data_IF_959806100382
#
_entry.id   IF_959806100382
#
_cell.length_a   1.000
_cell.length_b   1.000
_cell.length_c   1.000
_cell.angle_alpha   90.00
_cell.angle_beta   90.00
_cell.angle_gamma   90.00
#
_symmetry.space_group_name_H-M   'P 1'
#
loop_
_entity.id
_entity.type
_entity.pdbx_description
1 polymer ?
#
# COMPACT_ATOMS: atom_id res chain seq x y z
N UNK A 1 -2.59 -18.21 13.66
CA UNK A 1 -1.98 -18.63 12.51
C UNK A 1 -3.19 -18.29 11.54
N UNK A 2 -3.37 -17.32 10.18
CA UNK A 2 -4.11 -16.70 9.48
C UNK A 2 -5.30 -17.53 9.14
N UNK A 3 -6.25 -18.22 9.47
CA UNK A 3 -7.42 -19.13 8.84
C UNK A 3 -8.91 -17.72 9.28
N UNK A 4 -10.13 -17.64 7.85
CA UNK A 4 -10.33 -16.81 7.86
C UNK A 4 -10.57 -15.77 7.29
N UNK A 5 -10.38 -15.66 6.32
CA UNK A 5 -10.43 -14.23 5.61
C UNK A 5 -11.46 -12.99 5.44
N UNK A 6 -12.28 -13.13 6.54
CA UNK A 6 -13.34 -12.47 6.57
C UNK A 6 -13.76 -10.60 6.92
N UNK A 7 -12.10 -9.83 7.34
CA UNK A 7 -11.88 -8.94 7.37
C UNK A 7 -11.25 -8.11 6.64
N UNK A 8 -11.47 -7.13 6.00
CA UNK A 8 -10.90 -6.39 4.98
C UNK A 8 -10.35 -4.89 6.18
N UNK A 9 -9.29 -4.55 6.33
CA UNK A 9 -8.75 -3.07 7.15
C UNK A 9 -9.45 -2.34 6.81
N UNK A 10 -9.89 -2.34 5.85
CA UNK A 10 -10.96 -1.10 5.18
C UNK A 10 -10.00 -0.10 4.74
N UNK A 11 -9.00 0.12 3.93
CA UNK A 11 -8.42 0.99 2.91
C UNK A 11 -8.72 1.32 1.87
N UNK A 12 -10.00 0.75 1.17
CA UNK A 12 -10.67 1.08 0.11
C UNK A 12 -11.50 2.23 1.08
N UNK A 13 -11.99 2.20 2.17
CA UNK A 13 -13.36 3.27 2.60
C UNK A 13 -12.58 4.39 3.32
N UNK A 14 -12.55 5.68 2.66
CA UNK A 14 -12.35 6.87 3.50
C UNK A 14 -12.84 7.30 4.65
N UNK A 15 -14.00 6.51 5.39
CA UNK A 15 -14.53 6.82 6.63
C UNK A 15 -13.92 5.57 7.43
N UNK A 16 -13.20 4.93 7.22
CA UNK A 16 -12.36 3.82 7.64
C UNK A 16 -11.08 4.21 8.04
N UNK A 17 -10.57 4.80 6.86
CA UNK A 17 -9.12 4.92 6.85
C UNK A 17 -9.34 6.49 6.24
N UNK A 18 -8.53 7.32 6.84
CA UNK A 18 -8.92 8.26 6.23
C UNK A 18 -7.49 9.18 5.36
N UNK A 19 -8.28 9.85 4.62
CA UNK A 19 -7.23 10.36 3.24
C UNK A 19 -6.04 11.06 3.69
N UNK A 20 -5.55 11.04 4.63
CA UNK A 20 -4.44 11.95 5.48
C UNK A 20 -3.65 10.62 5.87
N UNK A 21 -3.98 9.27 6.02
CA UNK A 21 -3.26 7.95 6.79
C UNK A 21 -2.86 7.36 5.62
N UNK A 22 -3.11 7.92 4.31
CA UNK A 22 -2.27 7.24 2.91
C UNK A 22 -1.12 8.21 2.40
N UNK A 23 -0.17 8.24 2.46
CA UNK A 23 0.72 8.87 2.57
C UNK A 23 1.74 8.19 1.09
N UNK A 24 2.31 8.73 0.36
CA UNK A 24 3.72 8.56 -0.30
C UNK A 24 4.84 9.14 -0.52
N UNK A 25 5.94 8.92 -0.89
CA UNK A 25 7.27 9.17 -0.73
C UNK A 25 7.42 10.38 -2.31
N UNK A 26 6.46 10.03 -2.87
CA UNK A 26 6.37 10.97 -4.25
C UNK A 26 5.26 10.99 -5.13
N UNK A 27 4.11 11.65 -5.70
CA UNK A 27 3.32 11.29 -6.71
C UNK A 27 3.64 12.14 -7.89
N UNK A 28 3.11 11.81 -9.18
CA UNK A 28 2.80 12.41 -10.47
C UNK A 28 1.15 13.37 -10.10
N UNK A 29 1.38 14.38 -10.74
CA UNK A 29 0.13 15.64 -10.16
C UNK A 29 -1.34 14.97 -10.59
N UNK A 30 -2.02 15.10 -10.17
CA UNK A 30 -3.28 14.12 -9.95
C UNK A 30 -3.69 12.95 -9.63
N UNK A 31 -2.09 12.24 -9.35
CA UNK A 31 -2.33 11.12 -8.81
C UNK A 31 -1.58 11.00 -7.40
N UNK A 32 -2.60 11.55 -6.96
CA UNK A 32 -2.29 11.44 -5.41
C UNK A 32 -2.64 10.17 -4.62
N UNK A 33 -1.61 10.22 -3.17
CA UNK A 33 -1.79 8.72 -2.35
C UNK A 33 -3.32 7.81 -2.40
N UNK A 34 -4.16 9.43 -1.77
CA UNK A 34 -5.38 8.79 -1.23
C UNK A 34 -6.23 8.22 -2.40
N UNK A 35 -5.78 8.55 -3.61
CA UNK A 35 -6.44 7.81 -4.62
C UNK A 35 -5.85 6.38 -5.27
N UNK A 36 -4.79 5.92 -3.94
CA UNK A 36 -4.58 4.41 -4.46
C UNK A 36 -5.31 2.97 -3.28
N UNK A 37 -6.52 4.06 -3.18
CA UNK A 37 -7.84 3.06 -3.18
C UNK A 37 -8.35 2.23 -3.67
N UNK A 38 -8.17 0.66 -3.38
CA UNK A 38 -8.90 -0.37 -4.04
C UNK A 38 -10.21 0.19 -4.70
N UNK A 39 -10.21 -0.32 -6.14
CA UNK A 39 -11.84 0.27 -6.91
C UNK A 39 -11.78 1.81 -7.02
N UNK A 40 -10.67 2.64 -6.74
CA UNK A 40 -10.97 3.91 -7.02
C UNK A 40 -10.78 4.24 -8.46
N UNK A 41 -11.60 5.34 -9.11
CA UNK A 41 -11.39 5.93 -10.03
C UNK A 41 -10.06 6.33 -11.04
N UNK A 42 -9.16 6.46 -10.24
CA UNK A 42 -7.70 6.81 -10.15
C UNK A 42 -6.94 5.36 -9.40
N UNK A 43 -5.36 5.18 -9.69
CA UNK A 43 -4.88 5.06 -8.63
C UNK A 43 -3.92 6.19 -8.03
N UNK A 44 -2.93 5.43 -7.57
CA UNK A 44 -1.32 6.40 -7.07
C UNK A 44 -0.41 5.61 -8.16
N UNK A 45 0.13 6.85 -8.60
CA UNK A 45 1.45 6.76 -9.26
C UNK A 45 2.84 7.24 -8.99
N UNK A 46 3.94 7.01 -8.68
CA UNK A 46 4.93 7.85 -8.26
C UNK A 46 5.83 9.29 -9.49
N UNK A 47 6.17 9.85 -8.99
CA UNK A 47 6.33 11.35 -9.39
C UNK A 47 7.30 10.58 -10.74
N UNK A 48 8.03 9.86 -10.63
CA UNK A 48 9.39 9.44 -12.33
C UNK A 48 8.33 8.17 -12.84
N UNK A 49 9.19 7.77 -13.98
CA UNK A 49 8.82 6.89 -14.44
C UNK A 49 10.51 5.60 -13.92
N UNK A 50 11.02 6.53 -13.65
CA UNK A 50 12.33 5.48 -13.55
C UNK A 50 12.22 4.47 -12.13
N UNK A 51 12.64 3.31 -11.86
CA UNK A 51 12.23 2.39 -10.64
C UNK A 51 13.08 2.77 -10.10
N UNK A 52 13.07 3.70 -8.54
CA UNK A 52 13.04 3.71 -7.63
C UNK A 52 12.63 3.00 -6.17
N UNK A 53 12.96 3.78 -4.90
CA UNK A 53 12.65 3.36 -4.00
C UNK A 53 11.36 3.92 -3.24
N UNK A 54 10.58 4.49 -4.19
CA UNK A 54 9.35 5.17 -3.93
C UNK A 54 8.28 4.21 -3.53
N UNK A 55 7.26 3.94 -2.45
CA UNK A 55 6.38 3.75 -1.83
C UNK A 55 5.48 4.81 -1.74
N UNK A 56 3.83 3.94 -1.66
CA UNK A 56 2.93 4.65 -0.61
C UNK A 56 2.66 3.60 0.57
N UNK A 57 2.02 4.52 1.58
CA UNK A 57 2.16 3.66 2.99
C UNK A 57 0.77 3.84 3.09
N UNK A 58 0.03 3.07 4.05
CA UNK A 58 -1.32 3.11 4.65
C UNK A 58 -0.74 3.40 6.48
N UNK A 59 -1.04 4.08 7.38
CA UNK A 59 -1.37 3.91 8.28
C UNK A 59 -2.73 3.70 8.72
N UNK A 60 -2.98 2.13 9.15
CA UNK A 60 -4.02 1.62 10.06
C UNK A 60 -4.85 2.62 11.53
N UNK A 61 -3.86 3.28 11.63
CA UNK A 61 -4.57 3.62 12.79
C UNK A 61 -4.40 2.57 14.17
N UNK A 62 -4.66 1.46 14.02
CA UNK A 62 -4.24 0.81 14.52
C UNK A 62 -3.28 -0.55 14.59
N UNK A 63 -2.77 -1.28 15.86
CA UNK A 63 -2.22 -2.56 15.55
C UNK A 63 -3.03 -3.65 14.81
N UNK A 64 -2.86 -3.73 13.79
CA UNK A 64 -2.84 -5.73 13.18
C UNK A 64 -2.30 -6.12 12.23
N UNK A 65 -3.34 -7.60 12.28
CA UNK A 65 -2.25 -8.96 12.01
C UNK A 65 -2.89 -8.61 10.45
N UNK A 66 -1.66 -8.52 9.67
CA UNK A 66 -1.69 -8.23 7.67
C UNK A 66 -1.72 -9.99 7.37
N UNK A 67 -2.75 -10.51 7.10
CA UNK A 67 -2.39 -11.92 6.18
C UNK A 67 -2.27 -11.74 4.86
N UNK A 68 -2.85 -10.89 4.34
CA UNK A 68 -2.79 -10.82 2.49
C UNK A 68 -3.11 -9.60 2.51
N UNK A 69 -2.37 -9.13 0.94
CA UNK A 69 -2.37 -7.62 -0.01
C UNK A 69 -3.07 -7.81 -0.99
N UNK A 70 -4.24 -6.90 -1.14
CA UNK A 70 -4.82 -7.11 -2.99
C UNK A 70 -4.01 -5.98 -3.56
N UNK A 71 -3.95 -6.11 -4.53
CA UNK A 71 -3.21 -4.53 -5.40
C UNK A 71 -3.79 -4.24 -6.54
N UNK A 72 -3.97 -3.37 -6.92
CA UNK A 72 -4.72 -2.74 -8.49
C UNK A 72 -3.94 -2.12 -9.05
N UNK A 73 -3.72 -2.16 -10.30
CA UNK A 73 -3.48 -0.87 -11.65
C UNK A 73 -4.49 0.03 -12.03
N UNK A 74 -3.98 0.75 -12.79
CA UNK A 74 -5.04 1.48 -13.52
C UNK A 74 -5.36 0.95 -14.54
N UNK A 75 -7.42 0.79 -14.70
CA UNK A 75 -8.00 0.04 -15.58
C UNK A 75 -7.69 0.45 -17.23
N UNK A 76 -6.98 0.88 -17.52
CA UNK A 76 -6.07 1.04 -18.75
C UNK A 76 -4.57 1.70 -18.57
N UNK A 77 -4.23 1.18 -18.07
CA UNK A 77 -3.08 1.71 -17.40
C UNK A 77 -2.05 0.92 -16.84
N UNK A 78 -0.56 2.02 -16.47
CA UNK A 78 0.35 0.84 -15.83
C UNK A 78 0.24 0.15 -14.40
N UNK A 79 0.09 -0.90 -14.23
CA UNK A 79 0.49 -1.77 -13.23
C UNK A 79 1.88 -1.84 -12.56
N UNK A 80 1.71 -1.97 -11.43
CA UNK A 80 3.27 -2.42 -10.78
C UNK A 80 3.21 -3.92 -10.78
N UNK A 81 4.43 -4.90 -10.76
CA UNK A 81 4.22 -6.23 -10.90
C UNK A 81 5.10 -6.81 -9.96
N UNK A 82 5.82 -6.47 -9.39
CA UNK A 82 6.72 -6.56 -8.33
C UNK A 82 6.89 -5.67 -7.17
N UNK A 83 6.87 -5.67 -5.91
CA UNK A 83 7.20 -4.73 -4.95
C UNK A 83 7.38 -5.61 -3.70
N UNK A 84 8.37 -5.08 -3.06
CA UNK A 84 8.33 -5.19 -1.43
C UNK A 84 7.65 -4.80 -0.59
N UNK A 85 7.70 -5.41 0.68
CA UNK A 85 6.17 -4.75 1.71
C UNK A 85 7.53 -4.42 2.98
N UNK A 86 6.91 -3.76 3.45
CA UNK A 86 7.65 -2.83 4.63
C UNK A 86 6.53 -2.79 5.52
N UNK A 87 7.13 -2.71 6.89
CA UNK A 87 5.75 -2.82 7.92
C UNK A 87 6.41 -2.11 9.47
N UNK A 88 5.66 -1.69 9.90
CA UNK A 88 6.15 -1.03 11.10
C UNK A 88 4.70 -0.80 12.33
N UNK A 89 5.29 -0.85 13.29
CA UNK A 89 4.12 -0.54 14.45
C UNK A 89 4.31 0.96 14.99
N UNK A 90 5.85 1.63 15.07
CA UNK A 90 6.22 2.63 15.53
C UNK A 90 6.26 3.65 14.45
N UNK A 91 6.45 3.78 13.13
CA UNK A 91 6.48 4.43 12.09
C UNK A 91 7.69 5.18 12.14
N UNK A 92 9.15 4.42 12.79
CA UNK A 92 10.34 5.13 13.17
C UNK A 92 11.01 3.83 12.14
N UNK A 93 10.97 2.55 13.22
CA UNK A 93 11.54 1.41 12.41
C UNK A 93 10.91 0.37 11.34
N UNK A 94 11.23 0.14 10.62
CA UNK A 94 11.07 -0.48 9.38
C UNK A 94 11.10 -1.89 9.26
N UNK A 95 10.45 -2.93 8.74
CA UNK A 95 11.21 -4.39 8.77
C UNK A 95 10.44 -4.75 7.29
N UNK A 96 11.27 -5.04 6.29
CA UNK A 96 10.90 -5.86 5.44
C UNK A 96 10.08 -7.21 5.54
N UNK A 97 8.90 -7.55 4.66
CA UNK A 97 8.42 -9.23 4.78
C UNK A 97 9.41 -10.19 4.25
N UNK A 98 9.43 -10.93 4.57
CA UNK A 98 10.23 -12.24 4.29
C UNK A 98 9.79 -13.23 4.07
N UNK A 99 9.92 -14.22 3.33
CA UNK A 99 9.61 -15.65 3.12
C UNK A 99 10.77 -16.64 3.40
N UNK A 100 10.97 -17.53 4.03
CA UNK A 100 12.12 -18.20 4.10
C UNK A 100 13.39 -17.75 4.51
N UNK A 101 13.31 -16.78 4.93
CA UNK A 101 14.45 -15.82 5.76
C UNK A 101 14.81 -14.76 4.11
N UNK A 102 14.29 -14.42 3.42
CA UNK A 102 15.02 -13.92 1.78
C UNK A 102 13.55 -12.93 1.82
N UNK A 103 13.83 -11.45 1.49
CA UNK A 103 13.20 -10.40 1.19
C UNK A 103 12.71 -11.10 -0.01
N UNK A 104 10.74 -10.97 0.43
CA UNK A 104 9.86 -11.27 -0.84
C UNK A 104 9.74 -10.30 -1.99
N UNK A 105 9.51 -10.46 -2.66
CA UNK A 105 9.37 -9.53 -4.18
C UNK A 105 8.10 -10.14 -5.40
#
# INVERSE_FOLDING_TARGET
MCQNFAFFVGVDDPHIIPSAQITASSYYLSYYPRMGRLNGVKGWCQKTTAITDDYIQVDMGALHTVCAITTQGKKNGSCVKSYKLSFSSDKSSWSVYQEQNTDKV
#
